data_IF_315808259895
#
_entry.id   IF_315808259895
#
_cell.length_a   1.000
_cell.length_b   1.000
_cell.length_c   1.000
_cell.angle_alpha   90.00
_cell.angle_beta   90.00
_cell.angle_gamma   90.00
#
_symmetry.space_group_name_H-M   'P 1'
#
loop_
_entity.id
_entity.type
_entity.pdbx_description
1 polymer ?
#
# COMPACT_ATOMS: atom_id res chain seq x y z
N UNK A 1 -30.45 -67.02 -80.91
CA UNK A 1 -29.84 -67.66 -79.93
C UNK A 1 -28.12 -67.85 -79.72
N UNK A 2 -27.89 -68.71 -81.05
CA UNK A 2 -26.47 -68.96 -81.20
C UNK A 2 -25.77 -67.83 -82.08
N UNK A 3 -26.12 -66.48 -82.30
CA UNK A 3 -24.82 -65.62 -83.20
C UNK A 3 -24.74 -64.97 -81.29
N UNK A 4 -25.27 -64.83 -80.63
CA UNK A 4 -24.99 -64.47 -79.02
C UNK A 4 -24.30 -65.07 -78.39
N UNK A 5 -24.33 -66.06 -78.52
CA UNK A 5 -23.53 -66.53 -77.97
C UNK A 5 -22.13 -67.36 -79.02
N UNK A 6 -21.57 -66.52 -79.84
CA UNK A 6 -20.55 -66.19 -80.59
C UNK A 6 -19.97 -64.84 -80.64
N UNK A 7 -20.74 -64.30 -80.71
CA UNK A 7 -20.74 -62.62 -80.02
C UNK A 7 -19.62 -62.63 -78.90
N UNK A 8 -20.13 -63.62 -77.75
CA UNK A 8 -19.85 -63.21 -75.99
C UNK A 8 -18.56 -64.24 -76.36
N UNK A 9 -18.33 -65.50 -77.33
CA UNK A 9 -16.80 -66.29 -77.21
C UNK A 9 -15.93 -65.26 -78.04
N UNK A 10 -16.35 -64.25 -78.92
CA UNK A 10 -15.02 -63.67 -79.67
C UNK A 10 -14.73 -62.37 -78.82
N UNK A 11 -15.87 -62.25 -78.42
CA UNK A 11 -15.71 -60.94 -77.03
C UNK A 11 -14.29 -61.49 -76.06
N UNK A 12 -14.81 -62.94 -75.21
CA UNK A 12 -14.03 -63.40 -74.28
C UNK A 12 -12.94 -63.72 -74.63
N UNK A 13 -12.36 -64.04 -76.21
CA UNK A 13 -11.51 -64.93 -76.81
C UNK A 13 -10.38 -63.41 -77.13
N UNK A 14 -10.87 -61.92 -77.22
CA UNK A 14 -10.08 -60.71 -76.76
C UNK A 14 -9.83 -60.56 -75.40
N UNK A 15 -10.15 -61.00 -74.20
CA UNK A 15 -9.52 -60.66 -73.04
C UNK A 15 -8.19 -61.18 -72.61
N UNK A 16 -7.41 -60.49 -72.92
CA UNK A 16 -5.79 -61.02 -72.72
C UNK A 16 -5.75 -60.51 -71.23
N UNK A 17 -5.87 -61.81 -70.41
CA UNK A 17 -5.35 -61.10 -68.99
C UNK A 17 -4.09 -61.08 -69.11
N UNK A 18 -3.61 -60.30 -67.89
CA UNK A 18 -2.52 -59.79 -67.46
C UNK A 18 -2.36 -60.35 -66.08
N UNK A 19 -1.22 -61.58 -65.59
CA UNK A 19 -1.85 -62.27 -64.52
C UNK A 19 -1.03 -61.04 -62.86
N UNK A 20 0.07 -60.49 -63.91
CA UNK A 20 0.94 -59.20 -63.03
C UNK A 20 0.23 -58.38 -62.47
N UNK A 21 -0.92 -58.21 -63.61
CA UNK A 21 -1.78 -56.60 -63.32
C UNK A 21 -2.55 -57.07 -62.34
N UNK A 22 -3.07 -58.48 -62.84
CA UNK A 22 -4.47 -59.11 -61.35
C UNK A 22 -3.70 -59.41 -59.92
N UNK A 23 -2.55 -59.40 -59.98
CA UNK A 23 -1.66 -59.74 -58.35
C UNK A 23 -1.54 -58.21 -58.06
N UNK A 24 -1.58 -56.93 -58.75
CA UNK A 24 -1.28 -56.23 -57.95
C UNK A 24 -2.62 -55.63 -57.62
N UNK A 25 -3.63 -55.43 -58.64
CA UNK A 25 -4.97 -55.26 -57.97
C UNK A 25 -5.09 -55.61 -57.00
N UNK A 26 -5.29 -57.13 -56.79
CA UNK A 26 -5.86 -57.90 -55.70
C UNK A 26 -4.81 -57.35 -54.58
N UNK A 27 -3.64 -57.39 -54.15
CA UNK A 27 -2.75 -56.70 -53.50
C UNK A 27 -3.22 -55.18 -52.76
N UNK A 28 -3.53 -54.47 -53.53
CA UNK A 28 -4.16 -53.24 -53.79
C UNK A 28 -5.63 -53.41 -53.11
N UNK A 29 -6.36 -54.18 -53.31
CA UNK A 29 -7.99 -54.21 -52.97
C UNK A 29 -7.54 -54.69 -51.67
N UNK A 30 -6.41 -55.60 -50.96
CA UNK A 30 -6.22 -56.38 -49.95
C UNK A 30 -5.89 -55.21 -48.66
N UNK A 31 -4.92 -54.07 -49.33
CA UNK A 31 -4.74 -53.03 -48.16
C UNK A 31 -5.66 -52.20 -47.78
N UNK A 32 -6.40 -52.04 -49.37
CA UNK A 32 -8.14 -51.00 -48.88
C UNK A 32 -8.73 -51.55 -47.75
N UNK A 33 -9.16 -52.85 -48.13
CA UNK A 33 -10.05 -53.74 -47.01
C UNK A 33 -9.35 -53.29 -45.61
N UNK A 34 -8.27 -54.06 -45.65
CA UNK A 34 -7.93 -54.06 -44.04
C UNK A 34 -8.13 -52.53 -43.78
N UNK A 35 -7.39 -51.37 -44.47
CA UNK A 35 -7.76 -49.45 -43.88
C UNK A 35 -9.11 -49.02 -43.46
N UNK A 36 -10.12 -50.22 -44.58
CA UNK A 36 -11.25 -50.14 -44.26
C UNK A 36 -12.31 -50.73 -42.51
N UNK A 37 -11.30 -51.86 -42.59
CA UNK A 37 -11.27 -52.69 -41.46
C UNK A 37 -11.59 -51.93 -40.28
N UNK A 38 -10.17 -50.82 -40.08
CA UNK A 38 -9.62 -50.42 -38.92
C UNK A 38 -10.56 -49.11 -38.79
N UNK A 39 -11.01 -48.28 -40.00
CA UNK A 39 -10.79 -46.99 -40.11
C UNK A 39 -12.41 -46.53 -40.62
N UNK A 40 -13.07 -47.36 -40.77
CA UNK A 40 -14.68 -47.75 -41.29
C UNK A 40 -14.62 -48.01 -42.51
N UNK A 41 -16.24 -48.34 -42.42
CA UNK A 41 -16.92 -49.22 -43.45
C UNK A 41 -16.59 -49.11 -45.15
N UNK A 42 -16.14 -47.34 -45.53
CA UNK A 42 -16.26 -47.17 -46.35
C UNK A 42 -14.65 -46.28 -46.81
N UNK A 43 -14.41 -46.23 -47.79
CA UNK A 43 -13.28 -45.24 -47.76
C UNK A 43 -13.60 -44.10 -47.88
N UNK A 44 -14.50 -43.11 -47.80
CA UNK A 44 -14.47 -41.94 -47.19
C UNK A 44 -14.90 -41.78 -45.83
N UNK A 45 -14.53 -42.45 -45.15
CA UNK A 45 -14.25 -43.23 -43.46
C UNK A 45 -13.10 -43.28 -43.43
N UNK A 46 -12.39 -43.91 -43.62
CA UNK A 46 -10.95 -43.96 -43.82
C UNK A 46 -9.96 -43.09 -44.08
N UNK A 47 -10.50 -41.77 -44.90
CA UNK A 47 -9.94 -40.73 -45.29
C UNK A 47 -10.76 -39.50 -44.25
N UNK A 48 -11.40 -39.76 -43.78
CA UNK A 48 -12.31 -38.13 -42.67
C UNK A 48 -11.31 -38.72 -41.79
N UNK A 49 -11.08 -40.39 -41.35
CA UNK A 49 -10.14 -40.65 -39.62
C UNK A 49 -8.62 -40.24 -40.16
N UNK A 50 -8.06 -40.25 -41.28
CA UNK A 50 -6.97 -39.78 -41.57
C UNK A 50 -6.81 -38.17 -40.99
N UNK A 51 -7.85 -37.40 -41.69
CA UNK A 51 -7.55 -36.30 -41.82
C UNK A 51 -8.37 -35.42 -40.47
N UNK A 52 -9.09 -36.29 -39.34
CA UNK A 52 -9.04 -36.26 -38.01
C UNK A 52 -8.07 -36.53 -37.37
N UNK A 53 -7.26 -37.32 -37.40
CA UNK A 53 -5.94 -38.18 -36.83
C UNK A 53 -5.08 -36.77 -37.35
N UNK A 54 -4.34 -36.84 -38.08
CA UNK A 54 -3.68 -35.19 -39.09
C UNK A 54 -3.55 -34.26 -38.41
N UNK A 55 -5.54 -34.01 -38.03
CA UNK A 55 -5.71 -32.52 -37.27
C UNK A 55 -5.62 -32.30 -35.74
N UNK A 56 -5.33 -33.86 -35.13
CA UNK A 56 -5.31 -33.84 -33.73
C UNK A 56 -3.80 -33.88 -33.43
N UNK A 57 -2.98 -34.56 -34.60
CA UNK A 57 -1.52 -34.31 -34.33
C UNK A 57 -1.20 -32.87 -34.29
N UNK A 58 -1.41 -32.24 -35.79
CA UNK A 58 -1.32 -30.87 -35.74
C UNK A 58 -1.00 -30.22 -34.59
N UNK A 59 -2.34 -29.96 -34.01
CA UNK A 59 -2.79 -29.51 -32.60
C UNK A 59 -1.92 -29.49 -31.63
N UNK A 60 -1.65 -31.20 -30.79
CA UNK A 60 -0.61 -31.43 -29.94
C UNK A 60 0.97 -30.89 -29.65
N UNK A 61 1.31 -30.92 -31.38
CA UNK A 61 2.51 -30.63 -32.03
C UNK A 61 2.76 -28.81 -32.05
N UNK A 62 1.36 -28.08 -31.88
CA UNK A 62 1.40 -26.91 -31.60
C UNK A 62 1.52 -26.28 -30.28
N UNK A 63 0.90 -27.55 -29.39
CA UNK A 63 0.79 -27.21 -27.85
C UNK A 63 2.25 -27.36 -27.00
N UNK A 64 2.64 -28.25 -27.51
CA UNK A 64 4.02 -28.50 -27.10
C UNK A 64 4.96 -26.91 -27.27
N UNK A 65 4.35 -26.51 -28.57
CA UNK A 65 5.82 -25.23 -28.63
C UNK A 65 5.16 -23.95 -27.96
N UNK A 66 3.63 -23.86 -27.30
CA UNK A 66 3.04 -22.74 -26.79
C UNK A 66 3.42 -23.70 -25.58
N UNK A 67 3.49 -24.55 -24.83
CA UNK A 67 3.83 -24.56 -23.57
C UNK A 67 5.23 -24.28 -22.97
N UNK A 68 5.83 -24.30 -24.11
CA UNK A 68 7.79 -23.75 -23.83
C UNK A 68 7.51 -22.53 -23.92
N UNK A 69 6.66 -21.81 -24.84
CA UNK A 69 6.68 -20.38 -25.01
C UNK A 69 6.18 -19.05 -23.57
N UNK A 70 4.67 -19.81 -23.71
CA UNK A 70 4.11 -19.78 -21.88
C UNK A 70 4.95 -20.03 -20.44
N UNK A 71 6.00 -20.92 -20.70
CA UNK A 71 6.87 -21.49 -19.58
C UNK A 71 8.51 -20.40 -20.14
N UNK A 72 8.58 -19.89 -20.99
CA UNK A 72 9.85 -18.86 -21.24
C UNK A 72 9.34 -17.49 -20.76
N UNK A 73 7.92 -17.35 -20.72
CA UNK A 73 7.40 -15.91 -20.72
C UNK A 73 7.11 -16.02 -18.97
N UNK A 74 6.82 -17.02 -18.25
CA UNK A 74 6.79 -16.99 -16.96
C UNK A 74 7.97 -16.71 -16.36
N UNK A 75 8.97 -17.36 -16.83
CA UNK A 75 10.37 -17.28 -16.52
C UNK A 75 10.88 -15.78 -16.31
N UNK A 76 10.76 -15.24 -17.30
CA UNK A 76 11.10 -13.86 -17.83
C UNK A 76 10.45 -12.86 -17.11
N UNK A 77 9.13 -13.14 -16.24
CA UNK A 77 7.68 -12.42 -15.83
C UNK A 77 8.51 -12.59 -14.27
N UNK A 78 9.15 -13.95 -13.97
CA UNK A 78 9.43 -14.10 -12.44
C UNK A 78 10.47 -12.88 -12.45
N UNK A 79 11.17 -13.17 -13.30
CA UNK A 79 12.71 -12.84 -13.21
C UNK A 79 12.60 -10.75 -12.79
N UNK A 80 11.82 -10.44 -13.52
CA UNK A 80 11.86 -9.09 -13.92
C UNK A 80 10.86 -8.86 -12.51
N UNK A 81 9.19 -9.31 -12.24
CA UNK A 81 8.88 -9.51 -10.41
C UNK A 81 10.16 -9.61 -9.39
N UNK A 82 10.58 -10.07 -9.68
CA UNK A 82 11.87 -10.22 -8.34
C UNK A 82 13.02 -8.73 -8.64
N UNK A 83 13.14 -8.32 -9.65
CA UNK A 83 14.29 -7.31 -10.27
C UNK A 83 13.20 -5.95 -9.26
N UNK A 84 11.77 -6.49 -9.87
CA UNK A 84 10.96 -5.17 -9.23
C UNK A 84 10.81 -5.09 -7.94
N UNK A 85 10.68 -6.01 -7.10
CA UNK A 85 10.83 -6.38 -5.68
C UNK A 85 12.08 -6.08 -5.07
N UNK A 86 13.10 -6.29 -5.27
CA UNK A 86 14.26 -5.71 -4.94
C UNK A 86 14.53 -3.96 -5.34
N UNK A 87 14.32 -3.80 -6.15
CA UNK A 87 14.38 -2.55 -6.42
C UNK A 87 12.98 -1.65 -5.15
N UNK A 88 11.87 -1.92 -5.52
CA UNK A 88 10.82 -1.48 -3.84
C UNK A 88 11.83 -1.77 -2.66
N UNK A 89 12.37 -2.77 -2.33
CA UNK A 89 12.94 -3.12 -0.96
C UNK A 89 14.10 -2.21 -0.91
N UNK A 90 14.84 -1.77 -1.98
CA UNK A 90 15.83 -0.68 -1.83
C UNK A 90 15.65 0.68 -1.08
N UNK A 91 14.15 1.05 -2.26
CA UNK A 91 13.76 2.37 -1.31
C UNK A 91 13.39 2.19 -0.34
N UNK A 92 12.62 1.38 -0.22
CA UNK A 92 11.64 1.06 1.28
C UNK A 92 13.06 1.16 1.97
N UNK A 93 14.05 0.67 1.95
CA UNK A 93 15.07 0.60 3.23
C UNK A 93 15.42 2.41 3.34
N UNK A 94 15.73 2.72 2.34
CA UNK A 94 16.32 4.49 2.08
C UNK A 94 15.09 4.99 3.03
N UNK A 95 13.97 5.11 2.71
CA UNK A 95 12.48 5.57 2.90
C UNK A 95 12.23 5.45 4.41
N UNK A 96 12.87 4.01 4.74
CA UNK A 96 12.63 3.73 6.45
C UNK A 96 13.87 4.35 7.17
N UNK A 97 15.50 4.63 6.78
CA UNK A 97 16.10 5.05 7.51
C UNK A 97 16.00 6.59 7.83
N UNK A 98 15.53 7.02 6.58
CA UNK A 98 14.73 8.47 6.71
C UNK A 98 13.78 8.75 7.55
N UNK A 99 12.51 8.10 7.68
CA UNK A 99 11.77 7.85 9.05
C UNK A 99 12.09 7.79 10.12
N UNK A 100 13.23 7.05 10.18
CA UNK A 100 13.73 6.70 11.59
C UNK A 100 14.13 7.59 12.44
N UNK A 101 15.25 8.69 11.87
CA UNK A 101 16.05 9.81 11.92
C UNK A 101 14.99 10.68 12.30
N UNK A 102 14.22 11.30 11.44
CA UNK A 102 13.32 12.18 11.25
C UNK A 102 12.29 12.32 12.77
N UNK A 103 11.61 10.58 12.69
CA UNK A 103 10.82 10.99 14.01
C UNK A 103 11.50 10.49 15.46
N UNK A 104 12.88 10.37 15.30
CA UNK A 104 13.69 9.74 16.53
C UNK A 104 14.10 11.38 17.41
N UNK A 105 14.50 11.77 16.38
CA UNK A 105 14.87 13.43 16.83
C UNK A 105 13.74 14.16 17.35
N UNK A 106 12.22 13.81 16.99
CA UNK A 106 11.68 14.34 17.36
C UNK A 106 11.02 14.09 18.92
N UNK A 107 11.09 12.75 19.17
CA UNK A 107 10.67 11.79 20.40
C UNK A 107 11.01 12.41 21.60
N UNK A 108 12.58 13.06 21.98
CA UNK A 108 12.65 13.74 23.28
C UNK A 108 11.54 14.91 23.35
N UNK A 109 11.31 15.63 22.34
CA UNK A 109 10.78 17.15 22.40
C UNK A 109 9.16 17.12 23.08
N UNK A 110 9.58 15.68 22.57
CA UNK A 110 7.68 14.97 23.01
C UNK A 110 7.13 14.25 24.02
N UNK A 111 8.74 14.48 25.50
CA UNK A 111 8.45 13.98 26.46
C UNK A 111 8.79 12.62 26.58
N UNK A 112 9.90 11.99 25.13
CA UNK A 112 9.83 10.90 25.12
C UNK A 112 11.28 10.21 24.84
N UNK A 113 12.19 10.83 25.45
CA UNK A 113 13.99 10.84 25.70
C UNK A 113 14.14 9.93 25.50
N UNK A 114 13.82 8.74 26.17
CA UNK A 114 14.41 7.36 25.91
C UNK A 114 13.63 6.51 24.91
N UNK A 115 12.47 6.98 24.43
CA UNK A 115 11.86 6.64 22.96
C UNK A 115 12.73 6.32 21.78
N UNK A 116 12.09 5.34 21.03
CA UNK A 116 12.68 4.78 19.60
C UNK A 116 11.53 4.07 18.82
N UNK A 117 11.58 4.85 17.66
CA UNK A 117 10.87 4.19 16.89
C UNK A 117 11.58 3.75 15.22
N UNK A 118 11.60 2.62 14.74
CA UNK A 118 11.96 1.38 14.20
C UNK A 118 10.89 1.39 12.96
N UNK A 119 11.26 0.69 11.58
CA UNK A 119 10.71 0.16 10.55
C UNK A 119 10.98 -0.63 9.79
N UNK A 120 10.67 -2.44 10.53
CA UNK A 120 11.18 -3.19 10.24
C UNK A 120 10.34 -3.83 8.76
N UNK A 121 11.34 -4.35 8.05
CA UNK A 121 10.91 -4.60 6.64
C UNK A 121 11.59 -6.32 6.94
N UNK A 122 10.29 -7.22 6.99
CA UNK A 122 10.13 -8.66 6.99
C UNK A 122 10.21 -9.40 5.66
N UNK A 123 11.38 -10.02 5.14
CA UNK A 123 10.97 -10.51 3.71
C UNK A 123 9.95 -11.63 4.03
N UNK A 124 9.00 -11.68 2.77
CA UNK A 124 8.13 -12.85 3.06
C UNK A 124 8.10 -13.87 2.19
N UNK A 125 8.05 -15.15 2.70
CA UNK A 125 8.25 -16.73 2.03
C UNK A 125 7.89 -15.93 0.23
N UNK A 126 6.85 -15.70 0.39
CA UNK A 126 6.61 -15.52 -1.55
C UNK A 126 5.81 -14.06 -1.33
N UNK A 127 6.61 -13.44 -2.28
CA UNK A 127 6.49 -11.60 -2.65
C UNK A 127 4.51 -11.66 -3.18
N UNK A 128 3.73 -10.31 -2.41
CA UNK A 128 2.73 -10.68 -2.87
C UNK A 128 2.76 -9.26 -3.42
N UNK A 129 1.70 -8.91 -3.89
CA UNK A 129 1.15 -7.48 -4.89
C UNK A 129 1.76 -6.29 -4.03
N UNK A 130 2.01 -6.19 -2.47
CA UNK A 130 2.80 -5.24 -1.90
C UNK A 130 4.29 -5.13 -1.98
N UNK A 131 4.82 -6.29 -2.48
CA UNK A 131 6.14 -6.60 -2.78
C UNK A 131 6.62 -7.62 -2.30
N UNK A 132 8.23 -7.77 -1.81
CA UNK A 132 8.67 -8.94 -1.29
C UNK A 132 9.15 -9.26 0.12
N UNK A 133 8.45 -8.02 1.02
CA UNK A 133 8.47 -7.90 2.36
C UNK A 133 7.22 -7.28 3.43
N UNK A 134 6.73 -7.63 4.49
CA UNK A 134 5.97 -7.16 5.27
C UNK A 134 6.30 -5.79 5.65
N UNK A 135 5.53 -5.00 6.25
CA UNK A 135 6.54 -3.66 6.74
C UNK A 135 5.97 -3.19 8.39
N UNK A 136 6.75 -3.47 8.95
CA UNK A 136 6.04 -3.27 10.34
C UNK A 136 6.59 -1.78 11.35
N UNK A 137 5.66 -1.03 11.92
CA UNK A 137 6.62 0.16 12.90
C UNK A 137 6.62 -0.66 13.78
N UNK A 138 7.53 -0.11 14.70
CA UNK A 138 7.88 -0.62 15.48
C UNK A 138 8.40 0.20 16.72
N UNK A 139 7.81 0.66 17.94
CA UNK A 139 8.33 1.69 18.83
C UNK A 139 9.06 1.40 20.16
N UNK A 140 9.79 1.61 21.04
CA UNK A 140 10.42 1.11 22.57
C UNK A 140 9.99 2.62 22.89
N UNK A 141 9.13 2.40 24.04
CA UNK A 141 8.53 3.97 24.86
C UNK A 141 9.62 4.49 25.68
N UNK A 142 10.34 3.65 26.05
CA UNK A 142 11.24 3.67 27.51
C UNK A 142 12.10 2.99 27.12
N UNK A 143 13.96 3.66 27.57
CA UNK A 143 14.83 2.87 28.22
C UNK A 143 14.47 1.43 28.76
N UNK A 144 14.76 0.16 28.64
CA UNK A 144 14.99 -1.15 28.95
C UNK A 144 13.39 -1.37 28.76
N UNK A 145 12.69 -1.40 27.71
CA UNK A 145 11.67 -1.59 27.40
C UNK A 145 11.99 -2.40 26.22
N UNK A 146 10.96 -3.81 25.42
CA UNK A 146 11.36 -4.27 24.51
C UNK A 146 10.46 -3.19 23.01
N UNK A 147 10.98 -3.69 22.17
CA UNK A 147 10.23 -2.80 21.30
C UNK A 147 8.80 -3.43 20.53
N UNK A 148 8.22 -2.94 20.65
CA UNK A 148 6.35 -3.37 20.26
C UNK A 148 6.23 -2.78 18.79
N UNK A 149 5.36 -3.79 18.14
CA UNK A 149 4.86 -3.23 17.18
C UNK A 149 3.72 -2.36 17.34
N UNK A 150 3.41 -0.71 16.67
CA UNK A 150 2.65 -0.02 17.21
C UNK A 150 1.16 -0.35 17.02
N UNK A 151 0.78 -1.27 16.72
CA UNK A 151 -0.67 -1.42 16.83
C UNK A 151 -0.95 -2.23 18.01
N UNK A 152 0.12 -2.51 18.90
CA UNK A 152 0.01 -2.82 20.43
C UNK A 152 0.46 -2.44 21.42
N UNK A 153 0.77 -0.99 21.32
CA UNK A 153 0.86 -0.05 21.97
C UNK A 153 -0.41 0.46 22.83
N UNK A 154 -0.24 -0.10 24.35
CA UNK A 154 -1.57 0.32 25.22
C UNK A 154 -1.68 1.60 26.28
N UNK A 155 -0.56 2.42 25.81
CA UNK A 155 -0.46 4.13 26.59
C UNK A 155 -0.93 4.91 25.38
N UNK A 156 -1.69 5.59 26.05
CA UNK A 156 -2.85 6.67 24.59
C UNK A 156 -2.07 7.67 24.75
N UNK A 157 -1.56 8.35 25.81
CA UNK A 157 -0.58 10.12 25.51
C UNK A 157 0.23 9.75 24.86
N UNK A 158 1.47 8.81 25.15
CA UNK A 158 2.39 8.38 24.82
C UNK A 158 2.19 7.95 22.98
N UNK A 159 1.10 7.10 22.46
CA UNK A 159 0.75 6.88 21.24
C UNK A 159 0.50 8.62 20.39
N UNK A 160 -0.57 9.03 21.06
CA UNK A 160 -0.81 10.00 20.38
C UNK A 160 0.24 11.14 20.32
N UNK A 161 1.15 11.40 20.97
CA UNK A 161 2.16 12.09 21.24
C UNK A 161 3.36 11.38 19.93
N UNK A 162 3.55 10.07 19.83
CA UNK A 162 3.94 9.83 18.69
C UNK A 162 3.55 9.93 17.41
N UNK A 163 2.13 9.74 17.21
CA UNK A 163 1.41 9.65 16.38
C UNK A 163 1.92 11.59 15.55
N UNK A 164 2.15 12.05 16.31
CA UNK A 164 1.78 13.67 16.33
C UNK A 164 3.34 13.73 15.37
N UNK A 165 4.60 13.19 16.07
CA UNK A 165 5.81 13.38 15.26
C UNK A 165 5.59 12.56 13.93
N UNK A 166 5.09 11.37 14.18
CA UNK A 166 4.86 10.85 12.55
C UNK A 166 4.06 12.07 11.51
N UNK A 167 2.60 12.71 12.06
CA UNK A 167 2.05 13.23 11.25
C UNK A 167 3.17 14.57 11.06
N UNK A 168 3.89 15.30 11.63
CA UNK A 168 5.02 16.50 11.78
C UNK A 168 5.84 16.04 10.90
N UNK A 169 6.63 14.52 10.76
CA UNK A 169 7.18 14.67 9.92
C UNK A 169 6.97 13.74 8.39
N UNK A 170 5.62 13.35 8.09
CA UNK A 170 4.57 12.88 7.14
C UNK A 170 3.93 14.37 6.59
N UNK A 171 4.08 15.49 7.13
CA UNK A 171 3.51 16.19 6.81
C UNK A 171 2.81 16.97 5.38
N UNK A 172 4.40 17.22 4.49
CA UNK A 172 3.50 17.05 3.19
C UNK A 172 3.64 15.85 2.12
N UNK A 173 3.26 14.61 3.09
CA UNK A 173 2.38 13.49 2.10
C UNK A 173 1.57 12.72 2.94
N UNK A 174 1.06 13.45 3.86
CA UNK A 174 -0.72 13.28 4.41
C UNK A 174 -1.44 13.81 3.53
N UNK A 175 -2.51 12.93 2.90
CA UNK A 175 -3.72 13.76 2.38
C UNK A 175 -5.00 14.30 3.13
N UNK A 176 -4.58 14.38 4.68
CA UNK A 176 -5.73 14.36 5.50
C UNK A 176 -5.80 15.98 5.69
N UNK A 177 -6.83 16.61 6.02
CA UNK A 177 -7.02 18.11 5.99
C UNK A 177 -6.93 18.28 7.51
N UNK A 178 -7.91 17.81 8.36
CA UNK A 178 -7.88 17.93 9.53
C UNK A 178 -7.95 17.01 10.94
N UNK A 179 -7.26 17.29 11.59
CA UNK A 179 -6.31 16.24 12.60
C UNK A 179 -7.03 16.59 14.04
N UNK A 180 -7.41 15.10 14.61
CA UNK A 180 -8.05 15.57 16.18
C UNK A 180 -6.85 14.77 16.80
N UNK A 181 -6.35 15.55 17.80
CA UNK A 181 -5.46 15.08 18.98
C UNK A 181 -6.50 15.23 20.40
N UNK A 182 -6.66 14.25 20.91
CA UNK A 182 -6.78 13.94 22.19
C UNK A 182 -5.98 13.08 23.16
N UNK A 183 -5.93 13.76 24.43
CA UNK A 183 -4.89 12.95 25.08
C UNK A 183 -3.58 13.40 25.31
N UNK A 184 -2.80 14.20 24.08
CA UNK A 184 -1.50 14.44 23.56
C UNK A 184 -0.85 14.89 25.12
N UNK A 185 -1.49 15.90 25.81
CA UNK A 185 -0.78 16.27 27.16
C UNK A 185 -1.11 15.61 28.15
N UNK A 186 -1.23 14.22 28.46
CA UNK A 186 -1.27 13.20 29.31
C UNK A 186 -0.02 13.06 29.84
N UNK A 187 0.66 12.99 31.26
CA UNK A 187 1.71 12.99 31.83
C UNK A 187 2.60 13.98 31.39
N UNK A 188 2.44 15.12 31.13
CA UNK A 188 3.40 15.68 30.30
C UNK A 188 2.86 17.32 31.13
N UNK A 189 4.39 18.22 31.36
CA UNK A 189 4.00 19.64 32.15
C UNK A 189 5.04 20.28 31.62
N UNK A 190 5.06 21.55 32.16
CA UNK A 190 6.09 22.81 31.69
C UNK A 190 6.77 22.59 31.05
N UNK A 191 8.02 22.49 30.36
CA UNK A 191 8.39 22.48 29.15
C UNK A 191 8.93 21.85 27.69
N UNK A 192 8.34 20.87 28.04
CA UNK A 192 7.58 19.52 27.70
C UNK A 192 6.28 20.00 26.80
N UNK A 193 5.44 20.49 28.15
CA UNK A 193 3.99 20.94 27.20
C UNK A 193 4.09 22.53 26.01
N UNK A 194 4.91 22.94 26.38
CA UNK A 194 5.75 24.26 25.48
C UNK A 194 6.23 23.60 24.08
N UNK A 195 6.96 22.77 23.90
CA UNK A 195 7.50 21.93 22.90
C UNK A 195 6.44 21.31 22.19
N UNK A 196 5.88 21.11 23.21
CA UNK A 196 4.52 19.96 22.44
C UNK A 196 3.22 21.02 21.78
N UNK A 197 3.08 22.23 22.38
CA UNK A 197 2.36 23.36 21.48
C UNK A 197 2.74 23.79 20.34
N UNK A 198 4.27 24.24 20.27
CA UNK A 198 5.40 24.19 19.24
C UNK A 198 4.92 23.33 17.84
N UNK A 199 5.01 21.82 18.46
CA UNK A 199 4.80 20.82 17.34
C UNK A 199 3.40 21.13 16.60
N UNK A 200 2.44 21.43 17.34
CA UNK A 200 0.89 21.14 17.63
C UNK A 200 1.00 22.41 16.35
N UNK A 201 1.47 23.56 16.53
CA UNK A 201 1.40 24.84 15.76
C UNK A 201 2.01 24.06 14.58
N UNK A 202 3.11 23.34 14.36
CA UNK A 202 3.60 23.68 13.09
C UNK A 202 2.73 22.48 12.25
N UNK A 203 1.89 21.63 12.84
CA UNK A 203 0.59 21.04 11.79
C UNK A 203 -0.05 21.62 11.37
N UNK A 204 -0.34 22.75 12.17
CA UNK A 204 -1.73 23.77 11.93
C UNK A 204 -1.21 24.98 10.82
N UNK A 205 -0.19 24.70 10.25
CA UNK A 205 -0.02 25.88 9.32
C UNK A 205 -0.50 25.02 7.76
N UNK A 206 -0.14 23.59 7.50
CA UNK A 206 -0.92 22.79 6.67
C UNK A 206 -2.26 22.35 6.28
N UNK A 207 -2.37 22.21 7.43
CA UNK A 207 -4.00 21.38 8.31
C UNK A 207 -4.60 21.70 9.54
N UNK A 208 -5.82 21.83 9.28
CA UNK A 208 -6.58 21.90 10.62
C UNK A 208 -6.08 21.03 11.62
N UNK A 209 -5.91 21.41 12.84
CA UNK A 209 -5.04 20.93 13.93
C UNK A 209 -6.30 20.84 14.80
N UNK A 210 -7.10 19.89 15.54
CA UNK A 210 -7.83 20.02 16.45
C UNK A 210 -7.45 19.30 18.24
N UNK A 211 -7.13 20.39 18.76
CA UNK A 211 -6.48 19.61 20.45
C UNK A 211 -6.93 20.09 21.38
N UNK A 212 -7.82 18.95 22.45
CA UNK A 212 -8.35 19.16 23.63
C UNK A 212 -6.84 19.33 24.72
N UNK A 213 -6.84 20.02 25.75
CA UNK A 213 -5.92 20.68 26.36
C UNK A 213 -6.29 21.10 27.31
N UNK A 214 -5.70 20.73 28.58
CA UNK A 214 -5.82 21.66 29.89
C UNK A 214 -4.47 22.16 30.41
N UNK A 215 -3.61 22.20 29.52
CA UNK A 215 -2.00 22.88 30.27
C UNK A 215 -1.71 24.22 29.03
N UNK A 216 -1.96 25.30 29.73
CA UNK A 216 -1.67 26.81 28.89
C UNK A 216 -1.00 26.67 28.03
N UNK A 217 0.19 26.24 28.32
CA UNK A 217 1.35 26.03 27.62
C UNK A 217 1.38 25.41 26.34
N UNK A 218 0.51 24.82 25.62
CA UNK A 218 -0.04 23.85 24.68
C UNK A 218 -1.41 24.83 23.96
N UNK A 219 -2.31 25.62 24.81
CA UNK A 219 -3.18 26.58 24.36
C UNK A 219 -2.73 27.65 23.51
N UNK A 220 -1.56 28.48 24.32
CA UNK A 220 -0.80 29.50 23.85
C UNK A 220 -0.52 29.54 22.82
N UNK A 221 -0.42 28.34 21.99
CA UNK A 221 -0.09 28.20 20.71
C UNK A 221 -0.78 28.16 19.34
N UNK A 222 -2.01 27.64 19.91
CA UNK A 222 -3.68 27.93 18.92
C UNK A 222 -3.73 29.05 18.36
N UNK A 223 -4.06 29.10 16.82
CA UNK A 223 -4.58 30.42 16.32
C UNK A 223 -6.25 30.68 16.86
N UNK A 224 -6.65 29.26 17.15
CA UNK A 224 -7.94 29.75 17.76
C UNK A 224 -8.14 28.99 19.14
N UNK A 225 -8.52 29.25 20.25
CA UNK A 225 -8.97 29.07 21.68
C UNK A 225 -10.61 29.16 21.54
N UNK A 226 -11.34 27.70 22.36
CA UNK A 226 -12.26 27.86 22.48
C UNK A 226 -12.23 27.14 24.15
N UNK A 227 -13.23 27.64 24.65
CA UNK A 227 -13.03 27.35 26.14
C UNK A 227 -14.44 26.72 26.14
N UNK A 228 -14.30 25.28 26.23
CA UNK A 228 -15.91 24.29 27.50
C UNK A 228 -15.80 24.71 28.53
N UNK A 229 -17.19 25.85 28.83
CA UNK A 229 -17.53 25.54 30.22
C UNK A 229 -18.82 24.79 30.31
N UNK A 230 -18.91 24.02 31.75
CA UNK A 230 -20.73 23.20 32.20
C UNK A 230 -21.31 24.78 32.59
N UNK A 231 -22.51 24.73 32.09
CA UNK A 231 -23.74 25.03 31.66
C UNK A 231 -24.62 24.28 32.65
N UNK A 232 -26.05 24.98 33.08
CA UNK A 232 -26.82 24.72 33.68
C UNK A 232 -28.72 25.32 33.05
N UNK A 233 -28.78 24.40 32.18
CA UNK A 233 -30.09 25.44 31.31
C UNK A 233 -31.47 24.09 32.02
N UNK A 234 -32.63 24.74 32.87
CA UNK A 234 -33.73 24.24 33.66
C UNK A 234 -33.26 23.17 34.44
N UNK A 235 -32.11 23.16 35.32
CA UNK A 235 -31.59 21.99 36.05
C UNK A 235 -31.08 20.97 35.56
N UNK A 236 -30.39 21.03 33.96
CA UNK A 236 -29.89 19.92 33.20
C UNK A 236 -28.48 20.67 33.08
N UNK A 237 -27.63 19.86 33.22
CA UNK A 237 -26.47 20.17 33.41
C UNK A 237 -25.70 20.37 31.27
N UNK A 238 -25.33 21.09 31.17
CA UNK A 238 -25.54 21.76 29.02
C UNK A 238 -23.65 21.92 29.32
N UNK A 239 -23.51 22.03 28.19
CA UNK A 239 -21.79 22.43 27.79
C UNK A 239 -21.85 23.20 26.94
N UNK A 240 -21.56 24.44 27.28
CA UNK A 240 -21.25 25.78 26.49
C UNK A 240 -19.49 25.75 25.88
N UNK A 241 -19.92 26.22 24.62
CA UNK A 241 -18.71 26.53 23.99
C UNK A 241 -18.49 27.84 23.34
N UNK A 242 -17.40 28.65 23.59
CA UNK A 242 -17.06 30.09 23.14
C UNK A 242 -15.59 30.15 23.22
N UNK A 243 -15.65 31.14 21.85
CA UNK A 243 -14.05 31.47 21.21
C UNK A 243 -13.96 32.54 22.11
N UNK A 244 -12.72 32.86 22.79
CA UNK A 244 -11.81 33.59 23.58
C UNK A 244 -10.45 33.81 22.79
N UNK A 245 -10.59 35.53 22.53
CA UNK A 245 -9.52 36.70 22.04
C UNK A 245 -9.34 37.81 22.80
N UNK A 246 -7.95 38.15 22.74
CA UNK A 246 -7.65 39.16 23.04
C UNK A 246 -7.66 39.33 24.72
N UNK A 247 -8.04 39.78 25.50
CA UNK A 247 -7.69 39.71 27.26
C UNK A 247 -8.43 38.58 27.71
N UNK A 248 -9.77 38.14 26.86
CA UNK A 248 -10.59 37.24 27.42
C UNK A 248 -9.46 35.75 27.16
N UNK A 249 -8.74 35.84 26.28
CA UNK A 249 -8.01 34.75 26.04
C UNK A 249 -6.68 34.76 26.85
N UNK A 250 -6.29 35.69 27.62
CA UNK A 250 -5.14 36.07 28.61
C UNK A 250 -5.54 35.63 29.81
N UNK A 251 -6.90 35.80 30.37
CA UNK A 251 -7.83 35.69 31.32
C UNK A 251 -7.96 34.09 31.75
N UNK A 252 -7.99 33.27 29.95
CA UNK A 252 -8.53 32.48 30.51
C UNK A 252 -7.09 31.30 30.58
N UNK A 253 -5.92 32.21 29.74
CA UNK A 253 -4.69 31.23 30.17
C UNK A 253 -4.14 31.66 31.32
N UNK A 254 -4.31 32.27 32.31
CA UNK A 254 -4.29 32.82 33.75
C UNK A 254 -5.19 32.13 34.56
N UNK A 255 -6.46 32.02 34.25
CA UNK A 255 -6.84 30.94 34.72
C UNK A 255 -6.42 29.16 35.09
N UNK A 256 -6.10 28.81 33.50
CA UNK A 256 -5.56 27.46 33.73
C UNK A 256 -3.82 27.16 34.52
N UNK A 257 -3.57 28.29 34.42
CA UNK A 257 -1.85 28.71 35.60
C UNK A 257 -2.24 28.38 36.69
N UNK A 258 -3.80 28.92 36.88
CA UNK A 258 -4.17 28.94 38.80
C UNK A 258 -5.11 29.75 38.78
N UNK A 259 -5.22 31.23 38.44
CA UNK A 259 -5.76 32.28 38.94
C UNK A 259 -6.46 33.09 37.53
N UNK A 260 -7.42 33.38 36.89
CA UNK A 260 -7.70 34.28 36.42
C UNK A 260 -7.20 36.06 36.68
N UNK A 261 -7.48 35.95 37.85
CA UNK A 261 -7.45 37.14 38.26
C UNK A 261 -5.93 38.11 39.16
N UNK A 262 -5.19 37.23 39.44
CA UNK A 262 -3.63 37.01 40.07
C UNK A 262 -3.27 37.83 38.82
N UNK A 263 -2.25 39.20 39.28
CA UNK A 263 -1.44 39.42 38.85
C UNK A 263 -0.29 38.64 37.86
N UNK A 264 0.04 37.81 38.87
CA UNK A 264 1.18 37.13 38.56
C UNK A 264 1.11 36.33 37.46
N UNK A 265 -0.21 35.30 37.83
CA UNK A 265 -1.04 34.82 36.31
C UNK A 265 -1.26 35.30 35.05
N UNK A 266 -1.75 36.68 35.12
CA UNK A 266 -2.05 37.21 33.89
C UNK A 266 -1.10 37.46 33.32
N UNK A 267 0.59 38.01 34.01
CA UNK A 267 1.79 38.40 33.41
C UNK A 267 2.49 37.20 32.81
N UNK A 268 2.37 36.24 33.33
CA UNK A 268 2.79 34.56 32.82
C UNK A 268 1.97 34.20 31.57
N UNK A 269 0.72 34.86 31.13
CA UNK A 269 -0.30 33.67 30.64
C UNK A 269 0.05 35.19 29.52
N UNK A 270 0.67 35.97 29.61
CA UNK A 270 1.10 37.01 28.53
C UNK A 270 2.04 36.47 27.63
N UNK A 271 3.18 36.38 28.68
CA UNK A 271 4.55 36.14 28.09
C UNK A 271 4.23 34.60 27.49
N UNK A 272 3.31 33.67 27.90
CA UNK A 272 3.37 32.29 26.67
C UNK A 272 3.05 32.99 25.77
N UNK A 273 1.91 33.74 25.85
CA UNK A 273 0.95 34.32 24.40
C UNK A 273 2.42 34.91 23.44
N UNK A 274 3.03 35.79 23.76
CA UNK A 274 4.00 36.16 22.95
C UNK A 274 5.52 35.46 22.72
N UNK A 275 6.13 34.51 23.69
CA UNK A 275 6.66 33.47 23.00
C UNK A 275 6.22 33.00 22.10
N UNK A 276 5.19 32.13 21.91
CA UNK A 276 4.18 31.49 21.07
C UNK A 276 4.51 32.00 19.78
N UNK A 277 3.62 33.37 19.95
CA UNK A 277 3.86 34.37 18.82
C UNK A 277 4.63 34.54 18.28
N UNK A 278 6.58 35.03 18.54
CA UNK A 278 7.86 35.12 18.16
C UNK A 278 8.09 33.61 17.42
N UNK A 279 7.84 32.71 17.81
CA UNK A 279 8.17 31.37 17.38
C UNK A 279 7.24 31.11 16.57
N UNK A 280 6.48 31.10 16.20
CA UNK A 280 5.34 30.95 15.14
C UNK A 280 5.60 32.09 13.64
N UNK A 281 6.46 33.02 13.91
CA UNK A 281 6.88 34.14 12.79
C UNK A 281 8.20 33.85 12.51
N UNK A 282 9.53 33.46 13.52
CA UNK A 282 10.31 33.33 12.91
C UNK A 282 10.69 31.85 12.01
N UNK A 283 10.09 30.91 12.23
CA UNK A 283 9.99 29.58 11.40
C UNK A 283 8.68 30.18 10.13
N UNK A 284 8.36 30.95 9.97
CA UNK A 284 7.34 31.05 8.54
C UNK A 284 8.42 31.68 7.28
N UNK A 285 9.33 32.25 8.22
CA UNK A 285 11.04 33.05 7.45
C UNK A 285 11.75 31.69 7.13
N UNK A 286 11.81 30.70 7.80
CA UNK A 286 12.33 29.46 7.35
C UNK A 286 11.67 28.72 6.24
N UNK A 287 10.65 29.02 6.00
CA UNK A 287 10.04 27.53 5.46
C UNK A 287 9.93 28.50 3.61
N UNK A 288 10.19 30.14 4.16
CA UNK A 288 9.74 30.64 2.54
C UNK A 288 11.17 30.91 2.02
N UNK A 289 12.04 30.29 2.37
CA UNK A 289 13.57 30.07 1.69
C UNK A 289 13.58 29.09 0.77
N UNK A 290 13.96 29.18 -0.58
CA UNK A 290 13.93 28.46 -1.81
C UNK A 290 15.24 27.26 -1.22
N UNK A 291 15.02 26.44 -1.21
CA UNK A 291 15.90 25.37 -1.13
C UNK A 291 17.20 25.49 -2.75
N UNK A 292 18.76 25.76 -2.09
CA UNK A 292 19.37 26.34 -2.93
C UNK A 292 19.60 24.79 -3.96
N UNK A 293 19.83 25.33 -5.09
CA UNK A 293 19.92 23.86 -6.20
C UNK A 293 21.01 23.12 -6.03
N UNK A 294 21.03 22.10 -5.96
CA UNK A 294 22.19 20.86 -5.98
C UNK A 294 23.62 21.61 -7.11
N UNK A 295 24.27 21.89 -6.29
CA UNK A 295 25.63 22.01 -7.04
C UNK A 295 25.74 20.69 -8.27
N UNK A 296 25.31 21.25 -9.58
CA UNK A 296 26.64 20.53 -10.54
C UNK A 296 27.86 19.77 -10.07
#
# INVERSE_FOLDING_TARGET
MQELAQAARDYAAGIEGDPGRLAAVEQRRDVLFRLMQKYGPALPDVLATRDQAAHELELLDTADLDLRAIAEQRSTAATEFARACAALTARRKAGAARLEVAVNELLPALGMPGGRFGVYLSPLPSPGAAGGEGVAFQVQLNLGLDARPLARVASGGELSRLMLALKVVLAEHDAVPTLVFDEVDQGIGGEVGGRLGEALAGVGRGRQALVITHLPQIAAYADHQLVVAKGAQRGVATSDVQVVRGDARTRELARMLGDADMDTALRHAAELLRTASAKSERRSDTASRPARPPRR
#
